data_IF_554166249686
#
_entry.id   IF_554166249686
#
_cell.length_a   1.000
_cell.length_b   1.000
_cell.length_c   1.000
_cell.angle_alpha   90.00
_cell.angle_beta   90.00
_cell.angle_gamma   90.00
#
_symmetry.space_group_name_H-M   'P 1'
#
loop_
_entity.id
_entity.type
_entity.pdbx_description
1 polymer ?
#
# COMPACT_ATOMS: atom_id res chain seq x y z
N UNK A 1 9.55 -15.47 -17.56
CA UNK A 1 9.58 -14.07 -17.43
C UNK A 1 10.35 -13.03 -18.34
N UNK A 2 8.94 -11.88 -18.41
CA UNK A 2 8.76 -10.81 -19.38
C UNK A 2 10.05 -10.03 -19.06
N UNK A 3 10.56 -9.87 -20.10
CA UNK A 3 11.90 -8.61 -20.12
C UNK A 3 11.32 -7.07 -19.91
N UNK A 4 12.14 -6.41 -19.66
CA UNK A 4 11.91 -5.00 -19.61
C UNK A 4 11.58 -4.26 -21.18
N UNK A 5 11.63 -5.05 -21.96
CA UNK A 5 11.52 -4.61 -23.93
C UNK A 5 9.91 -5.78 -24.27
N UNK A 6 9.84 -6.53 -23.10
CA UNK A 6 8.02 -7.01 -23.65
C UNK A 6 7.23 -6.31 -23.19
N UNK A 7 7.44 -5.52 -21.99
CA UNK A 7 6.91 -4.18 -21.73
C UNK A 7 6.48 -2.64 -22.20
N UNK A 8 7.24 -2.43 -23.23
CA UNK A 8 7.93 -1.59 -24.10
C UNK A 8 6.62 -1.53 -25.39
N UNK A 9 5.82 -2.86 -25.88
CA UNK A 9 5.22 -2.78 -26.85
C UNK A 9 3.80 -3.01 -26.50
N UNK A 10 3.86 -2.29 -25.44
CA UNK A 10 2.26 -2.23 -24.99
C UNK A 10 1.79 -1.18 -25.51
N UNK A 11 0.18 -0.78 -25.60
CA UNK A 11 -0.15 0.14 -26.64
C UNK A 11 -0.29 1.66 -25.68
N UNK A 12 0.10 2.75 -26.16
CA UNK A 12 0.64 4.18 -25.54
C UNK A 12 -0.40 4.65 -25.24
N UNK A 13 -1.56 4.34 -24.40
CA UNK A 13 -2.29 5.20 -24.47
C UNK A 13 -3.15 5.37 -23.31
N UNK A 14 -1.49 6.51 -22.31
CA UNK A 14 -1.32 7.43 -21.58
C UNK A 14 0.35 7.37 -21.24
N UNK A 15 1.07 7.85 -22.35
CA UNK A 15 2.11 8.44 -21.98
C UNK A 15 2.19 9.92 -22.10
N UNK A 16 1.79 10.66 -20.92
CA UNK A 16 1.96 11.90 -20.01
C UNK A 16 3.44 12.60 -20.61
N UNK A 17 3.74 13.05 -21.19
CA UNK A 17 5.40 14.03 -21.14
C UNK A 17 5.87 14.12 -20.14
N UNK A 18 6.71 13.68 -19.09
CA UNK A 18 7.40 14.14 -17.98
C UNK A 18 8.07 15.18 -18.43
N UNK A 19 8.20 16.57 -17.67
CA UNK A 19 9.55 17.31 -17.63
C UNK A 19 10.64 16.67 -17.56
N UNK A 20 11.65 17.00 -18.16
CA UNK A 20 12.95 16.39 -17.97
C UNK A 20 13.56 16.96 -17.04
N UNK A 21 14.29 15.92 -15.98
CA UNK A 21 15.02 15.92 -14.42
C UNK A 21 16.05 16.74 -15.21
N UNK A 22 16.54 17.97 -14.26
CA UNK A 22 17.75 18.17 -14.10
C UNK A 22 18.84 17.48 -13.91
N UNK A 23 20.08 17.19 -14.32
CA UNK A 23 20.85 16.19 -14.02
C UNK A 23 21.41 16.23 -12.84
N UNK A 24 20.82 15.38 -12.48
CA UNK A 24 21.36 14.43 -10.77
C UNK A 24 23.42 14.45 -10.75
N UNK A 25 24.37 15.50 -9.97
CA UNK A 25 25.71 15.03 -9.89
C UNK A 25 25.56 13.67 -9.61
N UNK A 26 26.90 13.23 -10.08
CA UNK A 26 27.23 11.81 -10.34
C UNK A 26 28.00 11.63 -8.91
N UNK A 27 27.51 10.94 -8.13
CA UNK A 27 28.84 11.01 -6.93
C UNK A 27 27.77 9.90 -6.03
N UNK A 28 26.10 9.62 -5.92
CA UNK A 28 25.92 8.31 -4.91
C UNK A 28 24.76 8.10 -5.25
N UNK A 29 24.65 6.68 -5.39
CA UNK A 29 23.56 6.03 -5.78
C UNK A 29 22.27 6.16 -4.23
N UNK A 30 21.26 6.92 -4.76
CA UNK A 30 20.37 6.86 -3.35
C UNK A 30 20.02 5.83 -3.33
N UNK A 31 19.70 5.13 -2.50
CA UNK A 31 19.49 3.81 -2.21
C UNK A 31 17.78 3.71 -1.94
N UNK A 32 17.16 4.55 -1.48
CA UNK A 32 15.56 4.54 -0.97
C UNK A 32 14.93 5.91 -0.90
N UNK A 33 14.49 5.92 -2.08
CA UNK A 33 13.33 7.46 -1.85
C UNK A 33 11.88 6.81 -0.96
N UNK A 34 11.74 8.25 0.06
CA UNK A 34 10.52 7.51 0.53
C UNK A 34 9.34 8.74 0.19
N UNK A 35 8.41 8.27 0.16
CA UNK A 35 7.63 9.22 -0.57
C UNK A 35 6.12 9.06 0.23
N UNK A 36 5.75 10.24 0.56
CA UNK A 36 5.22 10.85 1.31
C UNK A 36 3.79 11.34 1.25
N UNK A 37 2.07 10.76 0.35
CA UNK A 37 1.64 11.74 0.34
C UNK A 37 0.66 12.85 1.52
N UNK A 38 0.36 13.75 1.87
CA UNK A 38 0.01 14.31 2.94
C UNK A 38 -1.00 15.54 2.46
N UNK A 39 -2.14 15.38 3.43
CA UNK A 39 -3.04 16.12 3.52
C UNK A 39 -3.99 16.36 4.79
N UNK A 40 -3.90 17.45 5.13
CA UNK A 40 -4.20 17.77 6.49
C UNK A 40 -3.59 17.37 7.21
N UNK A 41 -2.43 16.73 7.71
CA UNK A 41 -2.01 15.95 9.03
C UNK A 41 -1.05 16.37 9.61
N UNK A 42 -1.43 17.73 10.03
CA UNK A 42 -0.44 18.77 10.99
C UNK A 42 -0.30 18.28 12.34
N UNK A 43 -1.28 17.49 12.54
CA UNK A 43 -1.08 16.40 14.32
C UNK A 43 0.11 15.66 14.00
N UNK A 44 0.66 14.89 13.16
CA UNK A 44 1.33 13.70 13.16
C UNK A 44 2.35 13.92 11.85
N UNK A 45 2.56 14.77 10.73
CA UNK A 45 3.70 14.76 9.89
C UNK A 45 5.22 14.97 10.25
N UNK A 46 5.21 15.42 11.26
CA UNK A 46 6.73 15.63 12.53
C UNK A 46 6.89 14.84 12.84
N UNK A 47 6.40 13.95 13.46
CA UNK A 47 6.90 11.97 13.88
C UNK A 47 6.70 11.60 13.07
N UNK A 48 6.26 11.54 11.87
CA UNK A 48 6.47 10.44 10.65
C UNK A 48 7.79 11.34 9.30
N UNK A 49 7.98 12.42 9.55
CA UNK A 49 9.19 12.60 8.92
C UNK A 49 10.49 12.05 9.99
N UNK A 50 10.69 12.51 11.07
CA UNK A 50 11.33 12.22 11.98
C UNK A 50 11.80 10.61 12.15
N UNK A 51 11.16 10.05 11.55
CA UNK A 51 10.73 8.44 11.57
C UNK A 51 11.72 7.97 10.48
N UNK A 52 11.40 9.09 9.27
CA UNK A 52 11.84 8.66 7.83
C UNK A 52 13.15 9.07 7.87
N UNK A 53 13.41 9.77 8.16
CA UNK A 53 14.39 11.07 7.99
C UNK A 53 15.70 10.08 8.97
N UNK A 54 15.41 9.26 9.88
CA UNK A 54 16.35 8.89 10.71
C UNK A 54 17.00 7.79 10.49
N UNK A 55 16.41 7.11 9.39
CA UNK A 55 16.68 6.21 8.49
C UNK A 55 18.11 6.44 7.85
N UNK A 56 19.16 5.71 7.92
CA UNK A 56 20.59 5.50 7.39
C UNK A 56 20.50 5.59 6.05
N UNK A 57 19.52 4.77 5.33
CA UNK A 57 19.48 4.01 4.20
C UNK A 57 18.73 5.35 2.88
N UNK A 58 17.64 5.96 3.53
CA UNK A 58 16.93 7.18 3.32
C UNK A 58 17.81 7.83 2.25
N UNK A 59 17.72 7.92 1.17
CA UNK A 59 18.90 8.96 0.52
C UNK A 59 17.55 10.67 0.21
N UNK A 60 16.50 10.47 0.24
CA UNK A 60 15.46 11.23 0.24
C UNK A 60 14.44 11.20 0.36
N UNK A 61 13.43 12.04 0.99
CA UNK A 61 12.44 12.29 1.78
C UNK A 61 11.28 13.07 0.57
N UNK A 62 10.10 12.92 -0.27
CA UNK A 62 9.31 13.49 -0.93
C UNK A 62 8.30 13.67 -0.54
N UNK A 63 7.48 14.84 0.48
CA UNK A 63 6.34 15.04 1.03
C UNK A 63 5.30 15.53 -0.58
N UNK A 64 4.57 15.16 -0.71
CA UNK A 64 3.73 15.37 -1.96
C UNK A 64 2.49 16.28 -0.68
N UNK A 65 2.49 17.46 -1.20
CA UNK A 65 0.84 18.34 -0.39
C UNK A 65 -0.13 18.35 -1.56
N UNK A 66 -1.07 17.64 -1.06
CA UNK A 66 -2.43 17.16 -1.78
C UNK A 66 -3.78 18.41 -1.34
N UNK A 67 -2.84 19.89 -1.15
CA UNK A 67 -3.61 20.54 -1.32
C UNK A 67 -4.39 20.90 0.59
N UNK A 68 -2.93 20.31 1.60
CA UNK A 68 -3.49 21.20 2.76
C UNK A 68 -4.05 22.21 3.14
N UNK A 69 -5.05 22.46 4.38
CA UNK A 69 -5.47 24.06 4.85
C UNK A 69 -4.73 23.99 5.80
N UNK A 70 -4.51 23.03 6.44
CA UNK A 70 -3.48 23.37 7.96
C UNK A 70 -2.50 23.63 8.60
N UNK A 71 -1.77 23.30 9.50
CA UNK A 71 -0.01 23.77 9.80
C UNK A 71 0.57 22.79 8.87
N UNK A 72 0.14 21.55 7.96
CA UNK A 72 0.99 20.45 7.43
C UNK A 72 2.03 20.89 6.32
N UNK A 73 2.32 22.16 5.85
CA UNK A 73 3.01 22.44 4.91
C UNK A 73 4.14 23.38 5.55
N UNK A 74 3.59 24.20 6.86
CA UNK A 74 4.72 24.98 7.42
C UNK A 74 5.31 24.12 8.41
N UNK A 75 4.34 23.01 8.98
CA UNK A 75 5.70 21.89 9.92
C UNK A 75 6.64 21.64 8.60
N UNK A 76 6.35 21.17 7.61
CA UNK A 76 7.27 20.34 6.73
C UNK A 76 8.57 21.52 6.60
N UNK A 77 8.20 22.63 6.14
CA UNK A 77 9.00 23.84 5.99
C UNK A 77 9.85 24.07 6.93
N UNK A 78 9.56 23.98 8.07
CA UNK A 78 10.36 24.02 9.35
C UNK A 78 11.49 23.32 9.75
N UNK A 79 11.39 21.65 9.28
CA UNK A 79 12.26 21.00 8.81
C UNK A 79 13.07 21.12 8.49
N UNK A 80 14.52 21.38 8.65
CA UNK A 80 16.20 21.61 7.85
C UNK A 80 16.84 20.33 7.46
N UNK A 81 16.39 19.32 6.77
CA UNK A 81 17.15 18.04 5.76
C UNK A 81 17.40 18.32 4.85
N UNK A 82 18.57 18.41 3.90
CA UNK A 82 18.87 18.46 3.10
C UNK A 82 18.07 17.35 2.18
N UNK A 83 18.02 16.16 2.34
CA UNK A 83 17.33 15.57 1.90
C UNK A 83 15.74 15.19 1.73
N UNK A 84 14.70 16.29 2.47
CA UNK A 84 13.80 16.86 2.57
C UNK A 84 13.01 17.33 1.60
N UNK A 85 12.22 17.07 0.62
CA UNK A 85 11.65 18.12 -0.47
C UNK A 85 10.56 18.01 -0.30
N UNK A 86 9.50 19.05 -0.47
CA UNK A 86 8.01 19.28 -0.35
C UNK A 86 7.86 19.46 -1.81
N UNK A 87 6.61 18.78 -2.49
CA UNK A 87 6.20 19.16 -3.59
C UNK A 87 4.33 19.42 -3.57
N UNK A 88 4.08 20.12 -4.45
CA UNK A 88 2.70 20.48 -4.36
C UNK A 88 1.77 19.78 -5.95
N UNK A 89 1.21 19.17 -5.07
CA UNK A 89 -0.06 18.20 -5.93
C UNK A 89 -1.05 19.04 -6.96
N UNK A 90 -0.95 19.03 -7.79
CA UNK A 90 -1.80 19.45 -8.78
C UNK A 90 -3.27 19.24 -8.91
N UNK A 91 -3.09 17.40 -9.08
CA UNK A 91 -4.23 16.53 -9.25
C UNK A 91 -4.41 15.83 -7.69
N UNK A 92 -5.84 16.01 -7.73
CA UNK A 92 -6.64 15.79 -6.43
C UNK A 92 -6.31 13.94 -6.30
N UNK A 93 -5.55 13.83 -4.81
CA UNK A 93 -6.03 12.66 -4.54
C UNK A 93 -4.47 11.77 -4.51
N UNK A 94 -4.65 10.69 -3.51
CA UNK A 94 -3.83 10.39 -2.75
C UNK A 94 -2.84 9.42 -3.86
N UNK A 95 -3.50 8.79 -4.54
CA UNK A 95 -2.60 8.13 -6.16
C UNK A 95 -2.10 8.78 -7.38
N UNK A 96 -2.46 9.97 -7.23
CA UNK A 96 -1.93 11.07 -7.99
C UNK A 96 -0.59 11.93 -7.41
N UNK A 97 -0.71 11.60 -5.94
CA UNK A 97 0.36 12.30 -4.89
C UNK A 97 1.79 11.50 -4.98
N UNK A 98 1.34 9.93 -5.18
CA UNK A 98 2.03 9.32 -4.85
C UNK A 98 2.60 8.53 -6.18
N UNK A 99 2.48 9.05 -6.96
CA UNK A 99 2.63 9.19 -8.25
C UNK A 99 3.62 10.18 -9.01
N UNK A 100 3.34 11.10 -8.05
CA UNK A 100 4.21 12.57 -8.72
C UNK A 100 5.01 12.30 -7.73
N UNK A 101 5.51 11.77 -6.50
CA UNK A 101 6.67 11.85 -5.68
C UNK A 101 7.41 10.50 -6.18
N UNK A 102 6.98 9.69 -6.62
CA UNK A 102 7.43 8.57 -7.11
C UNK A 102 8.33 8.49 -8.87
N UNK A 103 7.47 9.89 -9.71
CA UNK A 103 8.04 10.10 -10.48
C UNK A 103 9.46 11.47 -10.55
N UNK A 104 9.86 12.03 -9.35
CA UNK A 104 10.65 13.11 -9.15
C UNK A 104 11.89 11.99 -7.91
N UNK A 105 11.36 10.66 -7.53
CA UNK A 105 12.04 10.18 -6.51
C UNK A 105 13.22 9.66 -7.51
N UNK A 106 14.83 9.40 -7.04
CA UNK A 106 16.07 8.82 -7.48
C UNK A 106 16.66 7.84 -6.99
N UNK A 107 16.09 7.30 -6.01
CA UNK A 107 15.99 5.90 -5.51
C UNK A 107 16.20 4.72 -6.62
N UNK A 108 16.94 3.66 -6.22
CA UNK A 108 16.55 2.21 -6.88
C UNK A 108 15.33 1.87 -6.14
N UNK A 109 14.95 1.79 -4.68
CA UNK A 109 13.98 1.17 -3.84
C UNK A 109 12.92 2.54 -4.08
N UNK A 110 11.42 2.62 -3.58
CA UNK A 110 10.45 3.33 -3.53
C UNK A 110 9.80 2.67 -1.98
N UNK A 111 9.66 3.71 -1.07
CA UNK A 111 8.96 3.28 -0.07
C UNK A 111 7.53 4.19 0.10
N UNK A 112 6.35 3.74 0.34
CA UNK A 112 5.39 4.78 0.34
C UNK A 112 4.14 5.43 1.55
N UNK A 113 5.24 6.31 2.49
CA UNK A 113 4.44 6.12 3.42
C UNK A 113 4.02 7.15 4.21
N UNK A 114 2.81 6.21 4.33
CA UNK A 114 1.44 7.59 4.63
C UNK A 114 1.62 8.63 5.97
N UNK A 115 1.00 9.41 5.53
CA UNK A 115 2.09 10.70 6.67
C UNK A 115 1.14 11.05 7.86
N UNK A 116 0.76 9.48 8.61
CA UNK A 116 0.24 10.09 9.93
C UNK A 116 0.88 8.31 10.48
N UNK A 117 1.33 8.01 10.02
CA UNK A 117 2.35 6.08 10.88
C UNK A 117 3.97 7.09 10.94
N UNK A 118 4.92 5.77 11.17
CA UNK A 118 6.04 5.65 11.80
C UNK A 118 6.66 4.71 11.50
N UNK A 119 7.94 5.16 10.82
CA UNK A 119 9.20 4.08 10.70
C UNK A 119 9.54 3.53 12.12
N UNK A 120 9.61 2.05 12.06
CA UNK A 120 10.50 1.66 13.02
C UNK A 120 12.28 1.61 12.81
N UNK A 121 12.59 1.94 14.03
CA UNK A 121 14.36 1.87 14.31
C UNK A 121 14.77 1.20 13.30
N UNK A 122 15.77 0.70 11.92
CA UNK A 122 16.09 -0.15 10.89
C UNK A 122 14.97 -0.94 9.99
N UNK A 123 14.05 -0.06 10.05
CA UNK A 123 13.08 -0.96 9.02
C UNK A 123 13.18 -1.03 7.73
N UNK A 124 14.44 0.46 7.35
CA UNK A 124 14.38 -0.01 6.02
C UNK A 124 16.15 -0.59 5.90
N UNK A 125 16.65 -0.71 6.43
CA UNK A 125 18.07 -1.35 6.82
C UNK A 125 17.21 -3.51 6.50
N UNK A 126 16.13 -3.73 7.00
CA UNK A 126 15.81 -5.31 7.36
C UNK A 126 15.38 -4.87 6.11
N UNK A 127 14.45 -4.11 5.48
CA UNK A 127 13.94 -4.56 3.68
C UNK A 127 14.89 -4.45 3.00
N UNK A 128 16.09 -3.71 3.08
CA UNK A 128 16.99 -3.24 1.87
C UNK A 128 18.01 -5.03 2.13
N UNK A 129 18.05 -5.65 3.35
CA UNK A 129 18.85 -6.61 3.50
C UNK A 129 18.21 -7.52 2.83
N UNK A 130 16.63 -7.94 3.07
CA UNK A 130 15.79 -8.90 2.85
C UNK A 130 16.46 -8.63 0.63
N UNK A 131 16.30 -7.86 0.26
CA UNK A 131 15.80 -7.24 -1.01
C UNK A 131 17.32 -7.77 -1.59
N UNK A 132 18.50 -7.21 -0.90
CA UNK A 132 19.52 -8.33 -1.48
C UNK A 132 19.92 -9.53 -1.47
N UNK A 133 19.21 -10.32 -0.66
CA UNK A 133 18.91 -11.94 -0.71
C UNK A 133 18.20 -12.45 -1.86
N UNK A 134 17.31 -12.00 -1.91
CA UNK A 134 16.20 -11.65 -3.18
C UNK A 134 16.46 -11.06 -4.39
N UNK A 135 16.97 -11.10 -5.35
CA UNK A 135 17.54 -10.42 -6.64
C UNK A 135 16.56 -10.30 -7.41
N UNK A 136 15.77 -11.24 -7.35
CA UNK A 136 14.35 -10.92 -8.07
C UNK A 136 13.12 -10.68 -7.64
N UNK A 137 13.11 -10.37 -6.20
CA UNK A 137 12.56 -9.43 -5.95
C UNK A 137 12.31 -7.92 -6.50
N UNK A 138 10.84 -7.23 -7.15
CA UNK A 138 10.36 -6.33 -7.42
C UNK A 138 9.52 -5.45 -6.25
N UNK A 139 9.36 -6.58 -5.07
CA UNK A 139 9.05 -5.89 -4.09
C UNK A 139 9.17 -6.38 -2.35
N UNK A 140 9.64 -6.07 -1.45
CA UNK A 140 9.96 -7.02 -0.07
C UNK A 140 9.06 -5.78 0.84
N UNK A 141 8.30 -6.93 1.66
CA UNK A 141 7.26 -6.35 2.78
C UNK A 141 7.53 -7.28 3.83
N UNK A 142 7.66 -6.18 5.37
CA UNK A 142 7.23 -6.93 6.34
C UNK A 142 5.85 -6.76 7.23
N UNK A 143 6.21 -7.08 8.87
CA UNK A 143 4.94 -6.41 9.47
C UNK A 143 4.94 -5.19 9.94
N UNK A 144 3.74 -4.68 10.57
CA UNK A 144 3.52 -3.72 11.31
C UNK A 144 2.83 -3.91 12.49
N UNK A 145 2.58 -3.00 13.56
CA UNK A 145 1.94 -2.86 14.85
C UNK A 145 1.14 -1.32 14.47
N UNK A 146 0.44 -1.64 15.46
CA UNK A 146 -1.20 -0.63 15.39
C UNK A 146 -0.82 0.17 16.82
N UNK A 147 -0.47 2.23 16.60
CA UNK A 147 -0.65 2.68 17.97
C UNK A 147 -2.07 3.38 17.59
N UNK A 148 -2.41 3.99 18.64
CA UNK A 148 -3.24 5.10 18.49
C UNK A 148 -3.02 6.44 18.48
N UNK A 149 -3.82 7.18 18.63
CA UNK A 149 -4.08 8.92 17.98
C UNK A 149 -2.33 9.75 19.06
N UNK A 150 -2.44 8.81 20.25
CA UNK A 150 -0.85 9.41 20.84
C UNK A 150 0.25 8.36 21.10
N UNK A 151 0.15 7.76 19.91
CA UNK A 151 1.36 6.77 19.90
C UNK A 151 2.23 5.29 20.75
N UNK A 152 0.46 5.45 21.74
CA UNK A 152 0.40 3.98 22.56
C UNK A 152 0.45 3.27 21.99
N UNK A 153 1.05 1.68 21.74
CA UNK A 153 0.53 0.76 20.95
C UNK A 153 -1.02 0.37 21.48
N UNK A 154 -2.01 -0.22 20.38
CA UNK A 154 -2.83 -1.00 21.00
C UNK A 154 -3.14 -2.18 20.11
N UNK A 155 -3.41 -2.79 20.61
CA UNK A 155 -3.44 -4.55 19.65
C UNK A 155 -2.20 -5.40 19.98
N UNK A 156 -2.10 -6.88 20.13
CA UNK A 156 -0.79 -7.71 19.53
C UNK A 156 -1.39 -7.87 18.31
N UNK A 157 -0.71 -7.30 17.21
CA UNK A 157 -0.85 -8.53 16.17
C UNK A 157 0.38 -8.95 16.37
N UNK A 158 1.26 -8.73 17.36
CA UNK A 158 2.28 -10.42 17.39
C UNK A 158 1.96 -11.70 17.92
N UNK A 159 0.54 -11.84 17.80
CA UNK A 159 0.31 -13.06 18.40
C UNK A 159 0.19 -14.24 17.25
N UNK A 160 0.34 -13.81 16.02
CA UNK A 160 0.48 -14.75 14.81
C UNK A 160 2.33 -14.99 14.58
N UNK A 161 3.24 -14.58 15.69
CA UNK A 161 4.46 -14.99 15.40
C UNK A 161 4.72 -16.38 14.53
N UNK A 162 5.85 -16.64 14.22
CA UNK A 162 5.69 -17.75 13.05
C UNK A 162 5.23 -18.23 11.93
N UNK A 163 4.14 -17.73 11.30
CA UNK A 163 3.46 -17.80 10.24
C UNK A 163 4.28 -16.82 9.19
N UNK A 164 4.84 -17.67 8.47
CA UNK A 164 5.89 -16.77 7.05
C UNK A 164 4.75 -16.59 6.09
N UNK A 165 4.99 -15.41 5.55
CA UNK A 165 3.79 -14.65 4.87
C UNK A 165 4.28 -14.87 3.72
N UNK A 166 3.38 -14.59 2.52
CA UNK A 166 3.45 -15.18 0.80
C UNK A 166 4.94 -14.48 0.63
N UNK A 167 6.07 -15.61 -0.37
CA UNK A 167 7.11 -14.89 -0.90
C UNK A 167 7.05 -15.71 -2.59
N UNK A 168 7.86 -14.79 -2.85
CA UNK A 168 7.90 -15.88 -4.18
C UNK A 168 7.13 -15.09 -5.15
N UNK A 169 6.49 -16.04 -6.41
CA UNK A 169 5.16 -16.18 -7.23
C UNK A 169 4.05 -15.55 -5.92
N UNK A 170 3.38 -14.80 -5.60
CA UNK A 170 2.06 -14.47 -4.86
C UNK A 170 0.91 -14.11 -5.86
N UNK A 171 1.39 -13.88 -6.89
CA UNK A 171 0.01 -13.01 -7.49
C UNK A 171 -1.43 -13.96 -7.25
N UNK A 172 -1.45 -15.08 -7.41
CA UNK A 172 -2.82 -15.43 -7.57
C UNK A 172 -3.48 -15.58 -5.63
N UNK A 173 -1.95 -16.03 -4.89
CA UNK A 173 -2.72 -15.38 -3.63
C UNK A 173 -2.87 -13.95 -3.50
N UNK A 174 -2.44 -12.97 -3.71
CA UNK A 174 -2.93 -11.58 -3.92
C UNK A 174 -4.18 -11.38 -4.16
N UNK A 175 -4.38 -11.52 -5.77
CA UNK A 175 -5.82 -11.47 -6.63
C UNK A 175 -6.98 -12.23 -5.80
N UNK A 176 -6.63 -12.90 -5.01
CA UNK A 176 -7.92 -13.32 -3.96
C UNK A 176 -8.10 -12.81 -2.84
N UNK A 177 -7.04 -11.61 -2.00
CA UNK A 177 -6.77 -10.33 -0.87
C UNK A 177 -6.11 -10.35 -0.91
N UNK A 178 -6.06 -8.79 -0.68
CA UNK A 178 -5.00 -7.77 -0.35
C UNK A 178 -4.44 -8.48 1.02
N UNK A 179 -3.34 -8.70 1.39
CA UNK A 179 -2.42 -8.76 2.46
C UNK A 179 -1.52 -7.89 2.56
N UNK A 180 -0.84 -6.81 1.73
CA UNK A 180 -0.19 -5.97 2.07
C UNK A 180 -0.78 -5.26 2.60
N UNK A 181 -1.44 -4.69 3.36
CA UNK A 181 -2.22 -3.46 4.18
C UNK A 181 -1.69 -1.90 4.17
N UNK A 182 -0.38 -1.85 4.33
CA UNK A 182 0.06 -0.36 4.01
C UNK A 182 1.10 -0.21 3.53
N UNK A 183 1.21 0.84 2.37
CA UNK A 183 2.43 1.06 1.46
C UNK A 183 3.60 0.99 2.73
N UNK A 184 3.52 1.72 3.63
CA UNK A 184 5.06 1.70 4.46
C UNK A 184 5.77 0.76 5.20
N UNK A 185 4.92 -0.47 4.96
CA UNK A 185 5.62 -1.93 5.27
C UNK A 185 5.84 -2.32 3.86
N UNK A 186 6.04 -1.64 2.82
CA UNK A 186 6.71 -2.52 1.29
C UNK A 186 7.50 -1.62 0.73
N UNK A 187 8.73 -2.15 0.67
CA UNK A 187 9.75 -1.26 -0.58
C UNK A 187 9.78 -1.89 -2.10
N UNK A 188 9.81 -1.26 -2.92
CA UNK A 188 8.92 -1.56 -4.30
C UNK A 188 10.52 -0.79 -4.96
N UNK A 189 10.57 -2.02 -5.86
CA UNK A 189 11.93 -1.77 -7.04
C UNK A 189 11.29 -0.41 -7.94
N UNK A 190 12.13 0.74 -7.99
CA UNK A 190 11.23 1.46 -8.65
C UNK A 190 11.31 1.75 -9.82
N UNK A 191 11.94 0.72 -10.90
CA UNK A 191 12.09 0.59 -12.15
C UNK A 191 11.00 -0.64 -12.27
N UNK A 192 10.66 -1.32 -11.70
CA UNK A 192 9.30 -1.97 -11.24
C UNK A 192 8.04 -1.43 -11.87
N UNK A 193 7.88 -0.54 -10.35
CA UNK A 193 6.81 0.49 -10.58
C UNK A 193 6.72 1.52 -11.49
N UNK A 194 7.74 1.84 -12.11
CA UNK A 194 7.57 2.91 -13.06
C UNK A 194 7.16 2.01 -14.70
N UNK A 195 7.28 0.66 -14.69
CA UNK A 195 6.97 -0.23 -15.97
C UNK A 195 5.78 -0.90 -15.62
N UNK A 196 5.13 -0.27 -14.79
CA UNK A 196 3.68 -0.68 -14.32
C UNK A 196 3.01 0.34 -14.11
N UNK A 197 3.24 1.59 -14.37
CA UNK A 197 2.73 2.48 -14.90
C UNK A 197 2.35 3.38 -13.02
N UNK A 198 2.59 2.57 -12.28
CA UNK A 198 2.05 2.89 -10.54
C UNK A 198 0.91 3.10 -10.39
N UNK A 199 0.45 3.84 -9.43
CA UNK A 199 -1.07 3.37 -8.95
C UNK A 199 -2.00 4.04 -9.65
N UNK A 200 -2.89 3.38 -9.83
CA UNK A 200 -4.36 3.94 -10.98
C UNK A 200 -4.90 5.27 -9.98
N UNK A 201 -4.82 5.91 -10.63
CA UNK A 201 -5.62 7.25 -9.76
C UNK A 201 -6.93 7.44 -10.20
N UNK A 202 -7.98 6.62 -10.90
CA UNK A 202 -9.42 6.51 -11.06
C UNK A 202 -9.65 5.83 -9.67
N UNK A 203 -9.31 4.73 -8.95
CA UNK A 203 -9.76 4.05 -8.13
C UNK A 203 -9.17 4.83 -6.31
N UNK A 204 -10.34 5.07 -5.88
CA UNK A 204 -10.69 5.50 -4.83
C UNK A 204 -10.38 5.09 -3.38
N UNK A 205 -10.62 3.56 -3.62
CA UNK A 205 -10.09 2.53 -2.57
C UNK A 205 -9.37 1.05 -2.92
N UNK A 206 -8.33 0.58 -2.47
CA UNK A 206 -7.80 -0.48 -3.26
C UNK A 206 -6.78 -0.48 -4.12
N UNK A 207 -6.31 0.77 -4.52
CA UNK A 207 -5.04 1.29 -5.15
C UNK A 207 -4.33 0.77 -4.82
N UNK A 208 -3.57 0.46 -3.96
CA UNK A 208 -2.53 -0.60 -3.54
C UNK A 208 -2.82 -2.33 -4.03
N UNK A 209 -4.00 -2.44 -3.62
CA UNK A 209 -4.03 -4.18 -3.73
C UNK A 209 -3.78 -3.61 -5.45
N UNK A 210 -4.33 -3.18 -6.43
CA UNK A 210 -4.49 -3.28 -7.72
C UNK A 210 -2.93 -3.16 -8.29
N UNK A 211 -2.04 -2.04 -7.64
CA UNK A 211 -0.68 -1.30 -7.75
C UNK A 211 0.05 -2.75 -7.60
N UNK A 212 -0.33 -3.19 -6.53
CA UNK A 212 0.55 -4.78 -6.00
C UNK A 212 0.36 -6.19 -6.61
N UNK A 213 -0.61 -6.14 -7.08
CA UNK A 213 -1.37 -7.60 -8.17
C UNK A 213 -0.25 -7.00 -9.59
N UNK A 214 -0.65 -5.79 -10.20
CA UNK A 214 0.29 -5.33 -11.07
C UNK A 214 1.84 -5.71 -11.41
N UNK A 215 2.24 -5.20 -9.91
CA UNK A 215 3.62 -5.69 -9.54
C UNK A 215 4.17 -7.27 -9.30
N UNK A 216 3.03 -7.80 -8.98
CA UNK A 216 3.66 -9.33 -8.55
C UNK A 216 2.82 -10.31 -9.87
N UNK A 217 2.48 -9.95 -10.75
CA UNK A 217 2.74 -10.27 -12.60
C UNK A 217 3.60 -10.16 -12.92
N UNK A 218 4.83 -8.71 -12.86
CA UNK A 218 6.45 -9.10 -13.41
C UNK A 218 7.31 -9.74 -12.68
N UNK A 219 7.45 -9.45 -11.06
CA UNK A 219 8.14 -10.07 -10.28
C UNK A 219 7.99 -10.83 -8.90
N UNK A 220 9.04 -11.25 -8.14
CA UNK A 220 8.47 -11.85 -7.24
C UNK A 220 8.15 -10.85 -6.46
N UNK A 221 7.82 -11.50 -4.71
CA UNK A 221 7.66 -10.83 -3.69
C UNK A 221 8.69 -11.60 -2.24
N UNK A 222 9.06 -10.62 -1.85
CA UNK A 222 9.65 -11.28 -0.85
C UNK A 222 9.16 -10.96 1.04
N UNK A 223 9.55 -11.62 1.95
CA UNK A 223 8.97 -11.16 3.06
C UNK A 223 10.28 -11.17 3.95
N UNK A 224 10.22 -9.99 4.55
CA UNK A 224 11.25 -9.33 5.69
C UNK A 224 10.26 -10.08 6.92
N UNK A 225 11.03 -10.57 7.86
CA UNK A 225 10.40 -11.28 9.26
C UNK A 225 10.11 -10.03 10.40
N UNK A 226 10.32 -8.96 10.07
CA UNK A 226 10.44 -7.98 10.86
C UNK A 226 9.16 -6.77 11.19
N UNK A 227 9.09 -6.49 12.25
CA UNK A 227 7.75 -5.42 12.62
C UNK A 227 8.45 -3.82 12.14
N UNK A 228 8.17 -3.26 10.71
CA UNK A 228 8.71 -2.27 9.94
C UNK A 228 8.04 -0.79 10.42
N UNK A 229 6.59 -0.93 10.80
CA UNK A 229 6.08 0.62 10.90
C UNK A 229 4.70 0.16 11.87
N UNK A 230 4.91 1.14 12.72
CA UNK A 230 3.71 1.58 13.55
C UNK A 230 2.32 2.26 12.73
N UNK A 231 1.53 1.35 12.99
CA UNK A 231 0.29 1.91 11.70
C UNK A 231 -0.84 2.47 12.76
N UNK A 232 -0.77 4.09 12.88
CA UNK A 232 -1.63 4.72 13.56
C UNK A 232 -3.04 4.86 13.40
N UNK A 233 -4.01 4.14 14.19
CA UNK A 233 -5.77 4.51 13.99
C UNK A 233 -6.00 5.52 14.81
N UNK A 234 -6.65 6.82 14.14
CA UNK A 234 -7.54 7.71 14.44
C UNK A 234 -8.88 8.05 13.70
N UNK A 235 -9.32 8.82 13.93
CA UNK A 235 -10.82 9.00 13.73
C UNK A 235 -10.77 9.47 12.00
N UNK A 236 -9.55 10.02 11.63
CA UNK A 236 -9.51 11.00 10.50
C UNK A 236 -9.03 9.88 9.64
N UNK A 237 -8.59 8.50 9.63
CA UNK A 237 -8.08 7.65 8.86
C UNK A 237 -8.97 7.20 7.53
N UNK A 238 -8.35 7.24 6.39
CA UNK A 238 -9.52 7.04 5.36
C UNK A 238 -10.45 5.88 5.65
N UNK A 239 -10.01 4.42 6.03
CA UNK A 239 -10.40 3.65 6.60
C UNK A 239 -11.45 3.22 7.51
N UNK A 240 -11.18 4.74 8.53
CA UNK A 240 -12.07 4.43 9.98
C UNK A 240 -13.32 5.76 10.35
N UNK A 241 -13.05 6.62 8.65
CA UNK A 241 -13.97 8.12 8.98
C UNK A 241 -15.16 7.42 8.78
N UNK A 242 -15.33 6.30 8.09
CA UNK A 242 -16.98 5.63 7.79
C UNK A 242 -16.81 4.40 7.42
N UNK A 243 -18.24 4.22 7.21
CA UNK A 243 -18.54 2.53 7.18
C UNK A 243 -18.17 2.01 5.58
N UNK A 244 -17.19 1.08 5.00
CA UNK A 244 -17.16 0.98 4.01
C UNK A 244 -18.06 -0.31 3.48
N UNK A 245 -18.84 0.29 2.77
CA UNK A 245 -19.64 -0.97 1.88
C UNK A 245 -19.07 -1.79 0.62
N UNK A 246 -19.37 -2.98 0.30
CA UNK A 246 -18.96 -3.49 -0.93
C UNK A 246 -19.01 -3.29 -2.00
N UNK A 247 -19.72 -2.15 -2.31
CA UNK A 247 -19.80 -1.08 -3.30
C UNK A 247 -18.51 -0.38 -3.49
N UNK A 248 -17.87 0.02 -2.41
CA UNK A 248 -16.76 1.07 -2.71
C UNK A 248 -15.87 0.24 -2.80
N UNK A 249 -15.61 -1.54 -3.07
CA UNK A 249 -14.61 -2.10 -3.18
C UNK A 249 -14.70 -2.50 -4.80
N UNK A 250 -15.77 -2.74 -5.76
CA UNK A 250 -16.11 -3.33 -6.66
C UNK A 250 -15.64 -2.64 -7.68
N UNK A 251 -15.06 -1.79 -7.85
CA UNK A 251 -14.00 -0.65 -8.56
C UNK A 251 -13.19 -1.76 -8.97
N UNK A 252 -12.35 -1.57 -7.50
CA UNK A 252 -10.78 -2.00 -7.77
C UNK A 252 -10.90 -3.56 -7.83
N UNK A 253 -11.75 -4.52 -7.53
CA UNK A 253 -12.26 -5.92 -8.19
C UNK A 253 -12.47 -6.44 -9.58
N UNK A 254 -13.06 -5.65 -10.17
CA UNK A 254 -13.00 -5.05 -11.83
C UNK A 254 -11.99 -4.71 -12.14
N UNK A 255 -11.01 -3.83 -11.56
CA UNK A 255 -10.04 -3.47 -12.26
C UNK A 255 -8.45 -4.52 -12.04
N UNK A 256 -8.54 -4.88 -11.01
CA UNK A 256 -7.90 -6.42 -11.02
C UNK A 256 -7.91 -7.22 -11.79
N UNK A 257 -9.14 -7.76 -12.36
CA UNK A 257 -9.70 -9.17 -13.15
C UNK A 257 -9.94 -8.40 -14.28
N UNK A 258 -10.19 -7.47 -15.12
CA UNK A 258 -10.23 -6.82 -16.18
C UNK A 258 -9.32 -6.29 -16.71
N UNK A 259 -7.52 -6.10 -15.88
CA UNK A 259 -6.04 -5.47 -16.22
C UNK A 259 -5.66 -6.90 -16.74
N UNK A 260 -5.24 -6.06 -18.63
CA UNK A 260 -4.23 -7.37 -18.87
C UNK A 260 -3.09 -8.09 -18.83
N UNK A 261 -2.61 -7.33 -17.94
CA UNK A 261 -0.83 -7.69 -17.34
C UNK A 261 -0.79 -8.97 -16.86
N UNK A 262 -2.22 -8.76 -15.60
CA UNK A 262 -2.72 -9.35 -14.23
C UNK A 262 -3.30 -10.76 -15.24
N UNK A 263 -3.82 -10.90 -15.85
CA UNK A 263 -4.75 -11.68 -16.58
C UNK A 263 -3.90 -12.66 -17.37
N UNK A 264 -3.09 -12.11 -18.04
CA UNK A 264 -2.17 -12.53 -18.72
C UNK A 264 -0.72 -13.76 -17.54
N UNK A 265 -0.91 -12.93 -16.46
CA UNK A 265 0.26 -13.82 -15.64
C UNK A 265 -0.79 -14.85 -14.60
N UNK A 266 -1.71 -15.14 -14.74
CA UNK A 266 -3.15 -16.13 -13.81
C UNK A 266 -2.69 -17.52 -14.21
N UNK A 267 -3.12 -18.36 -13.60
CA UNK A 267 -3.03 -19.38 -13.88
C UNK A 267 -4.48 -19.92 -15.01
N UNK A 268 -4.28 -20.68 -16.02
CA UNK A 268 -5.70 -20.46 -16.86
C UNK A 268 -6.47 -21.42 -15.94
N UNK A 269 -7.86 -20.00 -16.00
CA UNK A 269 -9.17 -20.51 -16.20
C UNK A 269 -8.72 -20.35 -14.18
N UNK A 270 -8.15 -19.78 -13.73
CA UNK A 270 -8.28 -19.44 -12.40
C UNK A 270 -8.97 -18.27 -11.88
N UNK A 271 -8.88 -17.06 -12.71
CA UNK A 271 -9.69 -15.89 -12.78
C UNK A 271 -10.81 -15.90 -12.21
N UNK A 272 -11.70 -16.52 -12.58
CA UNK A 272 -13.39 -16.40 -11.80
C UNK A 272 -13.14 -17.13 -10.61
N UNK A 273 -11.90 -17.74 -9.83
CA UNK A 273 -12.36 -18.42 -8.70
C UNK A 273 -11.73 -17.61 -7.62
N UNK A 274 -10.41 -17.07 -8.21
CA UNK A 274 -9.69 -15.84 -7.70
C UNK A 274 -10.70 -14.44 -7.40
N UNK A 275 -11.20 -13.95 -8.36
CA UNK A 275 -12.37 -13.23 -8.27
C UNK A 275 -13.23 -13.39 -7.15
N UNK A 276 -13.98 -14.03 -7.30
CA UNK A 276 -14.80 -14.52 -6.36
C UNK A 276 -14.44 -14.93 -4.77
N UNK A 277 -13.37 -15.61 -4.50
CA UNK A 277 -12.42 -15.35 -3.89
C UNK A 277 -12.38 -13.65 -2.76
N UNK A 278 -11.87 -12.68 -4.36
CA UNK A 278 -11.36 -11.67 -3.36
C UNK A 278 -12.98 -10.36 -3.09
N UNK A 279 -13.92 -11.01 -3.85
CA UNK A 279 -15.23 -10.57 -3.63
C UNK A 279 -15.53 -10.93 -2.24
N UNK A 280 -15.44 -11.80 -1.71
CA UNK A 280 -16.29 -12.77 -0.31
C UNK A 280 -15.04 -12.14 0.36
N UNK A 281 -13.66 -12.04 0.37
CA UNK A 281 -13.22 -11.21 1.05
C UNK A 281 -13.39 -9.51 1.46
N UNK A 282 -13.56 -9.24 0.20
CA UNK A 282 -13.96 -7.44 0.55
C UNK A 282 -15.99 -7.37 1.35
N UNK A 283 -16.11 -8.00 1.11
CA UNK A 283 -17.67 -8.28 2.04
C UNK A 283 -16.95 -8.90 3.23
N UNK A 284 -16.76 -9.82 3.44
CA UNK A 284 -16.65 -10.12 5.07
C UNK A 284 -15.88 -8.57 5.30
N UNK A 285 -14.49 -7.80 4.88
CA UNK A 285 -14.13 -7.08 5.73
C UNK A 285 -14.89 -5.67 5.79
N UNK A 286 -16.21 -5.95 4.92
CA UNK A 286 -17.34 -4.89 5.13
C UNK A 286 -18.42 -4.98 6.17
N UNK A 287 -18.60 -6.69 6.29
CA UNK A 287 -19.08 -6.96 7.48
C UNK A 287 -18.75 -6.62 8.59
N UNK A 288 -16.96 -7.22 8.93
CA UNK A 288 -16.37 -6.83 10.16
C UNK A 288 -16.71 -5.12 10.15
N UNK A 289 -16.10 -4.59 9.30
CA UNK A 289 -16.60 -2.77 9.37
C UNK A 289 -17.76 -2.39 10.13
N UNK A 290 -19.02 -2.64 9.44
CA UNK A 290 -19.85 -2.54 10.55
C UNK A 290 -20.28 -2.88 11.92
N UNK A 291 -19.61 -4.21 12.59
CA UNK A 291 -19.61 -4.81 13.52
C UNK A 291 -19.02 -3.45 14.59
N UNK A 292 -17.70 -3.25 14.22
CA UNK A 292 -16.98 -1.97 14.82
C UNK A 292 -17.76 -0.85 14.77
N UNK A 293 -18.79 -0.47 13.91
CA UNK A 293 -19.61 0.78 13.56
C UNK A 293 -20.70 0.55 14.55
N UNK A 294 -21.13 -0.62 15.07
CA UNK A 294 -22.30 -0.96 15.83
C UNK A 294 -23.67 -0.81 14.26
N UNK A 295 -23.28 -0.89 13.40
CA UNK A 295 -23.97 -1.55 12.55
C UNK A 295 -24.12 -2.98 12.00
N UNK A 296 -24.99 -3.77 13.41
CA UNK A 296 -25.34 -5.20 12.99
C UNK A 296 -26.34 -5.14 11.66
N UNK A 297 -27.40 -5.10 11.40
CA UNK A 297 -27.78 -5.56 10.37
C UNK A 297 -27.43 -5.16 9.03
N UNK A 298 -26.39 -4.56 8.54
CA UNK A 298 -25.53 -4.25 7.44
C UNK A 298 -24.99 -5.52 7.67
N UNK A 299 -24.02 -5.56 8.77
CA UNK A 299 -23.01 -6.95 8.95
C UNK A 299 -23.78 -8.03 8.55
N UNK A 300 -25.10 -8.38 9.34
CA UNK A 300 -25.53 -9.70 8.76
C UNK A 300 -26.32 -9.51 7.13
N UNK A 301 -26.61 -8.40 6.53
CA UNK A 301 -26.90 -8.60 5.14
C UNK A 301 -25.63 -8.24 4.17
N UNK A 302 -24.83 -8.20 5.08
CA UNK A 302 -23.30 -8.61 3.91
C UNK A 302 -22.82 -10.04 4.32
N UNK A 303 -23.40 -10.45 5.28
CA UNK A 303 -22.83 -12.07 5.54
C UNK A 303 -23.98 -12.73 5.08
N UNK A 304 -24.99 -12.64 4.76
CA UNK A 304 -25.95 -13.18 3.52
C UNK A 304 -25.45 -13.11 2.72
N UNK A 305 -24.86 -11.85 1.86
CA UNK A 305 -24.15 -11.82 0.45
C UNK A 305 -23.26 -12.48 0.01
N UNK A 306 -21.76 -13.14 1.18
CA UNK A 306 -21.53 -13.72 1.31
C UNK A 306 -21.74 -15.55 1.12
N UNK A 307 -22.93 -15.62 1.93
CA UNK A 307 -23.67 -16.91 1.75
C UNK A 307 -24.10 -17.13 0.60
N UNK A 308 -24.13 -16.32 -0.17
CA UNK A 308 -25.41 -16.36 -1.52
C UNK A 308 -24.29 -17.04 -2.83
N UNK A 309 -22.77 -16.28 -2.06
CA UNK A 309 -21.58 -16.79 -3.05
C UNK A 309 -21.16 -17.89 -2.75
N UNK A 310 -21.01 -18.58 -1.67
CA UNK A 310 -20.17 -19.46 -1.54
C UNK A 310 -20.47 -19.67 0.11
N UNK A 311 -21.71 -20.87 0.08
CA UNK A 311 -21.69 -21.47 1.40
C UNK A 311 -20.87 -22.07 2.25
N UNK A 312 -19.90 -22.56 1.71
CA UNK A 312 -18.32 -22.52 2.27
C UNK A 312 -17.64 -22.27 3.19
N UNK A 313 -17.95 -20.78 2.46
CA UNK A 313 -17.06 -19.65 3.07
C UNK A 313 -17.87 -19.02 4.26
N UNK A 314 -18.89 -18.93 4.35
CA UNK A 314 -19.79 -18.36 5.64
C UNK A 314 -19.56 -18.32 6.45
N UNK A 315 -19.44 -19.79 7.56
CA UNK A 315 -18.82 -20.03 8.74
C UNK A 315 -17.53 -19.49 9.22
N UNK A 316 -16.45 -18.82 8.17
CA UNK A 316 -15.57 -18.71 8.36
C UNK A 316 -15.43 -16.86 8.28
N UNK A 317 -16.27 -16.26 7.55
CA UNK A 317 -16.74 -14.36 7.51
C UNK A 317 -17.60 -14.57 8.80
N UNK A 318 -18.45 -15.23 8.95
CA UNK A 318 -19.11 -15.22 10.50
C UNK A 318 -17.90 -14.98 11.87
N UNK A 319 -17.60 -15.73 11.86
CA UNK A 319 -16.38 -15.95 13.04
C UNK A 319 -15.27 -15.01 12.81
N UNK A 320 -14.64 -14.78 11.65
CA UNK A 320 -13.70 -13.23 11.36
C UNK A 320 -14.82 -11.87 11.91
N UNK A 321 -15.89 -11.85 11.38
CA UNK A 321 -16.74 -10.75 11.76
C UNK A 321 -17.01 -10.55 13.31
N UNK A 322 -17.66 -11.57 14.39
CA UNK A 322 -17.55 -11.66 15.84
C UNK A 322 -16.50 -11.29 16.17
N UNK A 323 -15.13 -11.76 15.79
CA UNK A 323 -14.12 -11.02 16.38
C UNK A 323 -13.71 -9.77 16.03
N UNK A 324 -14.49 -8.98 14.91
CA UNK A 324 -13.98 -8.05 14.30
C UNK A 324 -14.43 -7.08 16.01
N UNK A 325 -15.50 -7.38 16.95
CA UNK A 325 -16.06 -6.74 17.99
C UNK A 325 -14.87 -6.86 18.91
N UNK A 326 -14.13 -7.44 19.08
CA UNK A 326 -12.93 -7.40 20.24
C UNK A 326 -11.60 -7.13 19.99
N UNK A 327 -11.64 -5.85 18.39
CA UNK A 327 -10.19 -5.28 18.23
C UNK A 327 -9.33 -7.00 17.04
N UNK A 328 -10.08 -7.95 16.48
CA UNK A 328 -9.11 -8.61 16.23
C UNK A 328 -9.12 -8.70 14.91
#
# INVERSE_FOLDING_TARGET
LITAEDILELPASSRVATPARPPLQVGSTIAVSVVIPAKNVAAYIGETLASALSQGEVGEVIVVDDGSTDQTVAIVRAIRDPRLHLMSNDSAGVSAARNLGARHAGGEWLLFLDADDRLRPGAVAALLATARDAPRAVLVYGDYNTIDSEGRQIGRRGLLKGRRKPSGDVLARLASGNFIVNGGIALARAEAFRAIGGFDTSLRYCEDWHCWCRLAAIGEFEFAPKLLLDYRLHTANTMNAAVRTPKDFFPAIARVFDDGLILARLPAGAAAGLRLAAEIHLVTYSAMQAVRFGRYRDALGYLTMVGRRSLKALPRAAARTALARFGI
#
